data_IF_219034742008
#
_entry.id   IF_219034742008
#
_cell.length_a   1.000
_cell.length_b   1.000
_cell.length_c   1.000
_cell.angle_alpha   90.00
_cell.angle_beta   90.00
_cell.angle_gamma   90.00
#
_symmetry.space_group_name_H-M   'P 1'
#
loop_
_entity.id
_entity.type
_entity.pdbx_description
1 polymer ?
#
# COMPACT_ATOMS: atom_id res chain seq x y z
N UNK A 1 6.39 -10.95 2.00
CA UNK A 1 7.63 -11.70 1.99
C UNK A 1 8.86 -11.41 2.98
N UNK A 2 8.97 -10.42 2.81
CA UNK A 2 10.39 -10.03 4.30
C UNK A 2 9.92 -10.52 5.82
N UNK A 3 8.52 -10.40 5.79
CA UNK A 3 8.03 -10.88 7.32
C UNK A 3 8.16 -12.52 7.15
N UNK A 4 8.01 -13.11 6.34
CA UNK A 4 7.45 -14.49 6.00
C UNK A 4 9.33 -15.14 6.07
N UNK A 5 9.77 -14.60 5.33
CA UNK A 5 11.35 -15.09 5.06
C UNK A 5 12.15 -14.66 6.72
N UNK A 6 11.69 -14.22 7.44
CA UNK A 6 12.41 -13.46 8.61
C UNK A 6 11.70 -14.66 10.09
N UNK A 7 10.49 -14.69 9.42
CA UNK A 7 9.78 -16.30 10.56
C UNK A 7 10.59 -17.20 9.91
N UNK A 8 10.52 -17.74 8.69
CA UNK A 8 11.79 -18.72 8.33
C UNK A 8 12.92 -18.92 8.86
N UNK A 9 13.48 -17.90 9.05
CA UNK A 9 15.19 -17.55 9.46
C UNK A 9 15.94 -18.58 9.01
N UNK A 10 16.44 -18.26 7.69
CA UNK A 10 17.06 -18.65 6.54
C UNK A 10 18.61 -18.83 7.11
N UNK A 11 19.68 -19.32 7.08
CA UNK A 11 20.80 -19.00 7.94
C UNK A 11 22.23 -19.50 6.37
N UNK A 12 21.33 -20.47 5.20
CA UNK A 12 22.06 -20.62 4.08
C UNK A 12 21.32 -19.97 3.07
N UNK A 13 22.33 -19.94 1.66
CA UNK A 13 21.28 -19.15 0.47
C UNK A 13 20.53 -20.21 0.07
N UNK A 14 20.75 -21.40 0.55
CA UNK A 14 19.40 -22.47 -0.33
C UNK A 14 18.54 -22.45 0.47
N UNK A 15 18.41 -22.09 1.86
CA UNK A 15 16.97 -22.31 2.68
C UNK A 15 16.45 -20.85 2.67
N UNK A 16 17.41 -19.68 1.87
CA UNK A 16 16.98 -18.46 1.65
C UNK A 16 15.80 -18.63 0.17
N UNK A 17 16.73 -19.23 -0.56
CA UNK A 17 15.93 -19.79 -2.05
C UNK A 17 15.00 -20.49 -1.46
N UNK A 18 14.96 -21.76 -0.90
CA UNK A 18 13.72 -22.70 -0.50
C UNK A 18 12.66 -21.55 0.44
N UNK A 19 12.69 -20.90 1.29
CA UNK A 19 11.64 -20.39 1.55
C UNK A 19 11.06 -19.16 0.82
N UNK A 20 11.59 -18.48 0.15
CA UNK A 20 11.38 -17.74 -0.93
C UNK A 20 10.54 -18.33 -2.28
N UNK A 21 10.50 -19.76 -2.61
CA UNK A 21 9.95 -20.20 -2.82
C UNK A 21 8.70 -21.03 -2.37
N UNK A 22 8.42 -21.48 -0.96
CA UNK A 22 7.84 -21.71 -0.04
C UNK A 22 6.73 -20.58 -0.22
N UNK A 23 6.99 -19.13 0.00
CA UNK A 23 6.12 -17.84 0.15
C UNK A 23 5.45 -17.88 -1.41
N UNK A 24 6.05 -18.21 -2.39
CA UNK A 24 5.36 -17.83 -3.60
C UNK A 24 4.05 -19.08 -4.57
N UNK A 25 4.73 -20.03 -3.82
CA UNK A 25 3.96 -21.33 -4.23
C UNK A 25 2.67 -21.03 -3.05
N UNK A 26 2.66 -20.97 -1.78
CA UNK A 26 1.86 -21.30 -0.29
C UNK A 26 1.18 -20.15 -0.02
N UNK A 27 1.94 -18.69 0.59
CA UNK A 27 1.34 -17.76 1.01
C UNK A 27 0.92 -16.89 -0.39
N UNK A 28 1.46 -16.54 -1.57
CA UNK A 28 0.73 -15.42 -2.48
C UNK A 28 -0.31 -16.09 -2.83
N UNK A 29 -1.32 -15.63 -2.63
CA UNK A 29 -3.04 -15.35 -3.25
C UNK A 29 -2.86 -14.94 -4.15
N UNK A 30 -4.24 -14.63 -5.40
CA UNK A 30 -4.52 -13.78 -6.22
C UNK A 30 -5.22 -12.48 -6.01
N UNK A 31 -5.70 -12.99 -4.23
CA UNK A 31 -6.71 -12.02 -3.36
C UNK A 31 -5.68 -11.14 -2.89
N UNK A 32 -4.78 -11.50 -2.25
CA UNK A 32 -3.51 -10.71 -1.88
C UNK A 32 -2.73 -9.94 -2.86
N UNK A 33 -2.27 -10.16 -4.53
CA UNK A 33 -1.99 -9.38 -5.40
C UNK A 33 -3.02 -8.44 -5.59
N UNK A 34 -4.61 -8.75 -6.04
CA UNK A 34 -5.18 -8.00 -6.25
C UNK A 34 -5.22 -6.27 -5.05
N UNK A 35 -4.79 -7.17 -3.74
CA UNK A 35 -5.36 -6.23 -3.03
C UNK A 35 -3.94 -5.42 -3.25
N UNK A 36 -2.62 -5.33 -3.26
CA UNK A 36 -1.80 -4.57 -3.93
C UNK A 36 -2.59 -3.44 -5.41
N UNK A 37 -2.70 -4.52 -6.46
CA UNK A 37 -3.09 -3.22 -7.12
C UNK A 37 -4.43 -2.40 -6.85
N UNK A 38 -5.56 -2.84 -5.72
CA UNK A 38 -6.54 -2.33 -5.33
C UNK A 38 -5.69 -0.77 -4.89
N UNK A 39 -5.13 -1.11 -3.63
CA UNK A 39 -3.76 0.16 -3.10
C UNK A 39 -3.24 1.25 -3.77
N UNK A 40 -3.01 0.60 -4.69
CA UNK A 40 -2.93 1.57 -6.08
C UNK A 40 -3.29 2.51 -6.71
N UNK A 41 -5.13 2.86 -6.84
CA UNK A 41 -5.84 3.30 -7.23
C UNK A 41 -6.10 4.48 -5.87
N UNK A 42 -5.63 3.95 -4.61
CA UNK A 42 -5.84 5.12 -3.15
C UNK A 42 -4.80 5.60 -3.12
N UNK A 43 -3.28 5.10 -3.26
CA UNK A 43 -1.85 5.99 -3.63
C UNK A 43 -1.70 6.98 -4.27
N UNK A 44 -2.10 6.33 -5.77
CA UNK A 44 -2.15 7.40 -6.83
C UNK A 44 -2.74 8.66 -6.70
N UNK A 45 -3.98 9.21 -6.49
CA UNK A 45 -4.28 10.05 -6.18
C UNK A 45 -3.43 10.93 -5.22
N UNK A 46 -2.92 10.61 -4.04
CA UNK A 46 -2.45 11.34 -3.20
C UNK A 46 -0.72 11.66 -3.87
N UNK A 47 -0.32 10.58 -4.14
CA UNK A 47 1.08 11.05 -5.24
C UNK A 47 0.96 12.55 -6.18
N UNK A 48 -0.15 12.74 -6.74
CA UNK A 48 -0.28 13.76 -7.93
C UNK A 48 -0.71 14.76 -6.86
N UNK A 49 -1.32 14.95 -5.97
CA UNK A 49 -1.92 15.81 -4.20
C UNK A 49 -0.12 16.65 -4.38
N UNK A 50 0.52 15.29 -3.83
CA UNK A 50 2.06 15.39 -3.55
C UNK A 50 3.37 15.85 -4.20
N UNK A 51 2.85 16.52 -6.06
CA UNK A 51 3.37 16.41 -6.63
C UNK A 51 4.48 15.32 -6.64
N UNK A 52 4.65 14.39 -6.26
CA UNK A 52 5.46 13.14 -6.88
C UNK A 52 6.14 13.27 -5.36
N UNK A 53 6.00 14.11 -4.61
CA UNK A 53 6.91 13.82 -3.53
C UNK A 53 6.50 12.88 -2.54
N UNK A 54 7.46 12.15 -1.55
CA UNK A 54 6.99 10.70 -0.90
C UNK A 54 6.08 10.83 -0.15
N UNK A 55 5.23 9.81 -0.25
CA UNK A 55 3.80 9.62 0.10
C UNK A 55 4.01 9.01 1.58
N UNK A 56 4.64 8.23 1.62
CA UNK A 56 5.00 7.18 3.22
C UNK A 56 3.27 7.00 3.45
N UNK A 57 3.31 7.41 4.67
CA UNK A 57 1.93 6.72 5.05
C UNK A 57 1.04 7.51 5.21
N UNK A 58 0.95 8.42 4.10
CA UNK A 58 -0.09 9.39 4.08
C UNK A 58 -1.03 9.24 4.09
N UNK A 59 -1.38 8.35 2.31
CA UNK A 59 -2.06 7.77 1.75
C UNK A 59 -3.57 7.27 3.18
N UNK A 60 -2.52 5.66 4.09
CA UNK A 60 -3.29 5.41 4.94
C UNK A 60 -3.91 6.59 5.97
N UNK A 61 -3.27 7.37 6.54
CA UNK A 61 -3.98 8.37 7.49
C UNK A 61 -4.79 9.01 7.02
N UNK A 62 -4.97 9.24 5.47
CA UNK A 62 -5.88 10.18 4.85
C UNK A 62 -7.30 9.36 4.91
N UNK A 63 -7.53 8.46 4.24
CA UNK A 63 -8.34 7.62 4.05
C UNK A 63 -8.80 6.62 4.94
N UNK A 64 -9.26 5.99 5.94
CA UNK A 64 -9.57 5.10 6.82
C UNK A 64 -9.98 4.14 6.20
N UNK A 65 -11.13 3.93 4.83
CA UNK A 65 -11.80 3.06 4.23
C UNK A 65 -10.46 2.44 3.59
N UNK A 66 -11.05 0.59 3.01
CA UNK A 66 -9.75 -0.08 2.44
C UNK A 66 -10.44 0.04 1.05
N UNK A 67 -9.00 -0.03 0.41
CA UNK A 67 -9.38 0.50 -1.30
C UNK A 67 -10.09 -0.63 -2.31
N UNK A 68 -10.31 -1.99 -1.67
CA UNK A 68 -11.32 -3.28 -2.38
C UNK A 68 -12.42 -2.82 -2.93
N UNK A 69 -13.12 -2.81 -4.36
CA UNK A 69 -13.97 -2.54 -4.73
C UNK A 69 -13.93 -1.03 -5.11
N UNK A 70 -12.84 -0.17 -4.95
CA UNK A 70 -13.35 1.43 -5.32
C UNK A 70 -12.35 1.95 -6.39
N UNK A 71 -12.42 2.74 -7.10
CA UNK A 71 -11.39 3.09 -8.25
C UNK A 71 -10.68 4.18 -7.82
N UNK A 72 -9.83 4.91 -8.53
CA UNK A 72 -9.11 6.27 -8.50
C UNK A 72 -10.11 7.10 -8.55
N UNK A 73 -11.13 7.39 -9.42
CA UNK A 73 -12.17 8.35 -9.17
C UNK A 73 -12.27 8.48 -7.57
N UNK A 74 -12.72 7.17 -7.09
CA UNK A 74 -13.38 7.51 -5.79
C UNK A 74 -12.44 8.18 -4.78
N UNK A 75 -11.21 8.17 -4.35
CA UNK A 75 -10.20 8.58 -4.08
C UNK A 75 -10.02 10.22 -4.18
N UNK A 76 -9.93 10.07 -5.73
CA UNK A 76 -9.38 11.47 -5.95
C UNK A 76 -10.84 12.32 -5.46
N UNK A 77 -12.14 11.84 -5.89
CA UNK A 77 -13.26 13.02 -5.24
C UNK A 77 -13.32 13.14 -3.95
N UNK A 78 -12.47 12.01 -2.75
CA UNK A 78 -12.39 12.17 -1.11
C UNK A 78 -11.56 13.13 -1.24
N UNK A 79 -10.41 13.67 -1.64
CA UNK A 79 -9.28 14.46 -1.72
C UNK A 79 -9.52 15.64 -1.64
N UNK A 80 -10.90 15.93 -3.07
CA UNK A 80 -11.27 17.24 -3.54
C UNK A 80 -12.20 17.84 -2.22
N UNK A 81 -12.66 16.89 -1.28
CA UNK A 81 -13.70 17.43 -0.20
C UNK A 81 -12.77 17.93 0.66
N UNK A 82 -13.29 19.70 1.72
CA UNK A 82 -13.23 20.52 2.39
C UNK A 82 -12.39 19.35 3.45
N UNK A 83 -12.97 18.55 4.22
CA UNK A 83 -12.52 18.06 5.27
C UNK A 83 -10.91 17.22 4.91
N UNK A 84 -11.13 16.54 3.88
CA UNK A 84 -9.86 15.81 3.32
C UNK A 84 -8.48 16.67 2.99
N UNK A 85 -8.89 18.07 2.47
CA UNK A 85 -7.90 19.03 2.14
C UNK A 85 -7.74 19.46 3.48
N UNK A 86 -8.60 19.92 4.78
CA UNK A 86 -7.98 20.10 5.76
C UNK A 86 -6.85 18.82 6.22
N UNK A 87 -7.38 17.89 6.20
CA UNK A 87 -6.77 16.49 7.15
C UNK A 87 -5.34 16.68 6.09
N UNK A 88 -5.57 16.70 4.71
CA UNK A 88 -4.20 16.67 4.08
C UNK A 88 -3.10 17.87 4.23
N UNK A 89 -3.62 19.17 4.85
CA UNK A 89 -2.96 20.17 4.42
C UNK A 89 -2.13 19.74 6.38
N UNK A 90 -2.58 19.21 7.31
CA UNK A 90 -2.31 19.21 8.05
C UNK A 90 -1.25 17.62 8.62
N UNK A 91 -1.21 17.39 7.27
CA UNK A 91 -0.07 15.73 7.32
C UNK A 91 0.80 16.36 6.53
N UNK A 92 0.80 17.44 5.80
CA UNK A 92 1.75 18.17 4.84
C UNK A 92 2.58 18.70 5.45
N UNK A 93 2.55 19.29 6.84
CA UNK A 93 3.59 20.33 6.96
C UNK A 93 5.09 19.83 8.03
N UNK A 94 5.20 18.91 6.90
CA UNK A 94 6.95 18.59 6.66
C UNK A 94 7.47 18.82 5.79
#
# INVERSE_FOLDING_TARGET
>A
MKRYVAKEGPRTKEELKASLENFWRNEMTVELCNRYIDHCYKVAPVCLAMEGKATGDIPSRLFSERSRGKSFRHFANLLSTDDMKRKFASLNVV
#
